data_IF_567569626400
#
_entry.id   IF_567569626400
#
_cell.length_a   1.000
_cell.length_b   1.000
_cell.length_c   1.000
_cell.angle_alpha   90.00
_cell.angle_beta   90.00
_cell.angle_gamma   90.00
#
_symmetry.space_group_name_H-M   'P 1'
#
loop_
_entity.id
_entity.type
_entity.pdbx_description
1 polymer ?
#
# COMPACT_ATOMS: atom_id res chain seq x y z
N UNK A 1 -21.66 -1.23 -9.95
CA UNK A 1 -20.60 -1.66 -10.93
C UNK A 1 -19.28 -0.91 -10.51
N UNK A 2 -19.45 0.32 -10.20
CA UNK A 2 -18.56 1.25 -10.12
C UNK A 2 -17.60 0.68 -8.45
N UNK A 3 -18.48 0.71 -7.42
CA UNK A 3 -17.88 0.57 -5.98
C UNK A 3 -17.38 -0.66 -5.87
N UNK A 4 -17.47 -1.52 -6.60
CA UNK A 4 -16.86 -2.97 -6.83
C UNK A 4 -15.32 -3.20 -7.67
N UNK A 5 -15.26 -2.30 -8.64
CA UNK A 5 -14.13 -1.86 -9.13
C UNK A 5 -13.37 -1.44 -8.38
N UNK A 6 -13.55 -0.05 -7.77
CA UNK A 6 -12.72 0.39 -6.63
C UNK A 6 -12.37 -0.15 -5.33
N UNK A 7 -13.19 -1.28 -5.01
CA UNK A 7 -12.83 -1.82 -4.27
C UNK A 7 -11.75 -3.21 -4.79
N UNK A 8 -12.38 -3.48 -5.94
CA UNK A 8 -11.15 -5.06 -6.24
C UNK A 8 -9.85 -4.20 -6.61
N UNK A 9 -9.55 -2.78 -7.26
CA UNK A 9 -8.62 -2.09 -7.89
C UNK A 9 -7.55 -1.75 -6.31
N UNK A 10 -7.88 -1.91 -4.76
CA UNK A 10 -7.20 -1.08 -4.11
C UNK A 10 -6.91 -2.58 -3.11
N UNK A 11 -7.58 -3.16 -3.09
CA UNK A 11 -7.77 -5.42 -3.01
C UNK A 11 -6.26 -5.84 -3.41
N UNK A 12 -6.58 -5.53 -5.28
CA UNK A 12 -5.56 -5.97 -6.11
C UNK A 12 -4.05 -5.31 -5.73
N UNK A 13 -4.31 -4.34 -5.30
CA UNK A 13 -2.64 -3.29 -5.15
C UNK A 13 -2.44 -3.81 -4.30
N UNK A 14 -2.88 -3.98 -2.87
CA UNK A 14 -2.49 -4.64 -1.70
C UNK A 14 -1.95 -5.58 -1.39
N UNK A 15 -2.19 -6.65 -2.54
CA UNK A 15 -2.09 -8.38 -2.50
C UNK A 15 -1.36 -8.40 -3.13
N UNK A 16 -0.63 -7.41 -4.25
CA UNK A 16 0.41 -7.35 -5.25
C UNK A 16 1.67 -6.89 -4.25
N UNK A 17 1.27 -5.88 -3.50
CA UNK A 17 2.30 -5.53 -2.86
C UNK A 17 2.74 -6.23 -1.98
N UNK A 18 1.99 -6.76 -1.39
CA UNK A 18 2.26 -8.30 0.11
C UNK A 18 3.21 -9.12 -0.58
N UNK A 19 3.16 -9.45 -2.06
CA UNK A 19 3.41 -10.74 -2.58
C UNK A 19 4.75 -10.02 -3.14
N UNK A 20 5.34 -8.76 -3.50
CA UNK A 20 6.18 -8.18 -3.60
C UNK A 20 7.23 -8.17 -2.51
N UNK A 21 6.63 -7.95 -1.52
CA UNK A 21 7.63 -8.39 0.17
C UNK A 21 7.98 -9.83 0.44
N UNK A 22 6.79 -10.66 -0.05
CA UNK A 22 7.03 -12.20 0.07
C UNK A 22 8.46 -12.52 -0.96
N UNK A 23 8.01 -11.87 -2.13
CA UNK A 23 8.91 -12.27 -3.30
C UNK A 23 10.51 -11.89 -2.90
N UNK A 24 10.65 -10.69 -2.30
CA UNK A 24 11.92 -10.05 -1.61
C UNK A 24 12.25 -11.08 -0.57
N UNK A 25 11.64 -11.73 0.23
CA UNK A 25 11.94 -12.06 1.47
C UNK A 25 12.62 -13.45 0.77
N UNK A 26 11.75 -14.67 0.00
CA UNK A 26 12.13 -15.94 -0.12
C UNK A 26 13.29 -16.03 -1.50
N UNK A 27 13.37 -14.72 -2.68
CA UNK A 27 14.39 -14.81 -3.47
C UNK A 27 15.30 -13.42 -3.33
N UNK A 28 16.30 -13.58 -2.28
CA UNK A 28 17.37 -12.66 -1.61
C UNK A 28 18.88 -12.99 -2.74
N UNK A 29 18.72 -13.72 -3.43
CA UNK A 29 19.56 -13.98 -4.47
C UNK A 29 20.01 -13.20 -5.95
N UNK A 30 18.36 -12.88 -6.45
CA UNK A 30 18.67 -12.29 -7.58
C UNK A 30 17.94 -10.95 -7.60
N UNK A 31 18.20 -10.12 -8.74
CA UNK A 31 17.65 -9.24 -9.62
C UNK A 31 16.67 -9.39 -10.49
N UNK A 32 15.65 -10.56 -10.08
CA UNK A 32 14.53 -11.23 -10.64
C UNK A 32 13.47 -9.99 -10.90
N UNK A 33 12.99 -9.87 -12.24
CA UNK A 33 12.14 -8.52 -12.53
C UNK A 33 10.83 -8.36 -11.97
N UNK A 34 10.49 -10.09 -11.73
CA UNK A 34 9.20 -10.25 -10.61
C UNK A 34 8.95 -9.76 -9.56
N UNK A 35 9.81 -9.18 -8.61
CA UNK A 35 9.49 -8.89 -7.66
C UNK A 35 8.63 -6.86 -7.78
N UNK A 36 9.67 -6.56 -9.03
CA UNK A 36 9.51 -4.90 -9.15
C UNK A 36 8.41 -4.84 -9.84
N UNK A 37 7.97 -6.04 -10.76
CA UNK A 37 6.83 -6.18 -11.70
C UNK A 37 5.91 -6.20 -10.55
N UNK A 38 5.25 -6.91 -9.34
CA UNK A 38 4.61 -7.10 -9.22
C UNK A 38 3.90 -5.87 -8.24
N UNK A 39 5.45 -4.78 -7.66
CA UNK A 39 5.10 -3.83 -6.81
C UNK A 39 4.57 -2.80 -8.38
N UNK A 40 5.22 -2.82 -9.71
CA UNK A 40 4.85 -1.89 -10.31
C UNK A 40 3.14 -1.89 -10.58
N UNK A 41 3.18 -3.49 -10.87
CA UNK A 41 1.36 -3.25 -11.35
C UNK A 41 0.23 -3.15 -9.84
N UNK A 42 1.08 -3.25 -8.57
CA UNK A 42 0.68 -2.94 -7.34
C UNK A 42 0.15 -1.28 -7.75
N UNK A 43 1.67 -1.18 -7.92
CA UNK A 43 0.97 0.85 -8.49
C UNK A 43 0.25 1.16 -9.18
N UNK A 44 0.03 0.26 -10.19
CA UNK A 44 -1.16 0.89 -11.63
C UNK A 44 -2.48 0.30 -10.85
N UNK A 45 -2.26 -0.61 -10.47
CA UNK A 45 -3.89 -1.17 -9.37
C UNK A 45 -4.28 0.18 -8.58
N UNK A 46 -3.17 0.61 -7.68
CA UNK A 46 -3.55 1.50 -6.96
C UNK A 46 -4.28 3.46 -7.96
N UNK A 47 -3.54 3.38 -8.64
CA UNK A 47 -3.65 4.79 -9.75
C UNK A 47 -5.12 4.24 -10.45
N UNK A 48 -5.54 3.20 -10.74
CA UNK A 48 -6.68 2.89 -10.96
C UNK A 48 -7.88 2.94 -10.11
N UNK A 49 -7.46 2.45 -8.60
CA UNK A 49 -8.15 2.35 -7.41
C UNK A 49 -8.71 4.53 -7.02
N UNK A 50 -7.68 5.27 -7.67
CA UNK A 50 -7.52 6.69 -7.05
C UNK A 50 -8.73 7.00 -8.53
N UNK A 51 -8.41 7.12 -9.53
CA UNK A 51 -9.38 7.08 -10.77
C UNK A 51 -10.23 6.80 -10.84
N UNK A 52 -10.78 5.44 -10.18
CA UNK A 52 -12.41 5.03 -10.00
C UNK A 52 -12.95 5.26 -8.78
N UNK A 53 -12.18 5.90 -7.85
CA UNK A 53 -12.89 6.73 -6.87
C UNK A 53 -13.19 7.66 -7.27
N UNK A 54 -12.42 8.62 -7.83
CA UNK A 54 -12.99 9.98 -8.52
C UNK A 54 -13.82 10.07 -9.54
N UNK A 55 -14.18 9.23 -9.81
CA UNK A 55 -15.08 8.52 -11.02
C UNK A 55 -16.32 8.58 -10.29
N UNK A 56 -16.50 7.72 -9.46
CA UNK A 56 -17.61 6.76 -8.64
C UNK A 56 -18.33 7.97 -7.60
N UNK A 57 -17.18 8.29 -6.57
CA UNK A 57 -17.53 8.75 -5.51
C UNK A 57 -17.35 10.35 -5.20
N UNK A 58 -16.43 10.98 -6.27
CA UNK A 58 -16.15 12.42 -5.88
C UNK A 58 -16.62 13.41 -7.19
N UNK A 59 -16.69 12.82 -8.24
CA UNK A 59 -17.29 13.66 -9.80
C UNK A 59 -16.45 14.26 -10.00
N UNK A 60 -15.43 13.88 -9.57
CA UNK A 60 -14.00 14.45 -9.81
C UNK A 60 -13.66 15.95 -9.19
N UNK A 61 -14.31 15.83 -8.55
CA UNK A 61 -13.83 17.37 -7.18
C UNK A 61 -13.04 16.75 -6.42
N UNK A 62 -12.10 17.95 -5.94
CA UNK A 62 -10.88 17.91 -5.06
C UNK A 62 -11.33 18.07 -3.34
N UNK A 63 -12.37 19.12 -4.30
CA UNK A 63 -13.88 19.81 -2.84
C UNK A 63 -14.16 18.15 -2.05
N UNK A 64 -15.07 17.86 -3.05
CA UNK A 64 -15.66 16.43 -2.27
C UNK A 64 -14.77 15.47 -1.72
N UNK A 65 -13.71 14.83 -2.52
CA UNK A 65 -12.85 14.13 -1.89
C UNK A 65 -12.15 14.72 -0.61
N UNK A 66 -12.38 15.60 -0.74
CA UNK A 66 -11.60 16.49 0.90
C UNK A 66 -12.91 15.71 2.05
N UNK A 67 -13.44 16.76 1.28
CA UNK A 67 -14.75 16.76 2.59
C UNK A 67 -15.21 15.36 3.17
N UNK A 68 -15.40 14.52 2.30
CA UNK A 68 -15.86 12.69 2.37
C UNK A 68 -15.00 12.26 3.36
N UNK A 69 -13.60 12.18 3.26
CA UNK A 69 -12.05 12.24 3.81
C UNK A 69 -12.34 12.70 5.25
N UNK A 70 -12.58 14.01 5.18
CA UNK A 70 -13.07 14.76 6.55
C UNK A 70 -14.23 13.77 7.06
N UNK A 71 -15.50 13.64 6.71
CA UNK A 71 -16.21 13.03 7.43
C UNK A 71 -16.38 11.90 7.70
N UNK A 72 -15.57 10.74 7.09
CA UNK A 72 -14.92 9.45 7.51
C UNK A 72 -13.90 9.48 8.51
N UNK A 73 -13.19 10.31 8.44
CA UNK A 73 -12.33 10.68 9.85
C UNK A 73 -12.90 10.93 10.56
N UNK A 74 -14.11 11.94 11.19
CA UNK A 74 -14.59 11.87 11.90
C UNK A 74 -15.56 11.50 12.35
N UNK A 75 -16.05 10.22 11.50
CA UNK A 75 -16.44 8.90 12.36
C UNK A 75 -15.79 7.74 13.08
N UNK A 76 -14.48 7.60 12.48
CA UNK A 76 -13.54 6.87 13.21
C UNK A 76 -12.61 7.66 14.54
N UNK A 77 -11.80 8.93 14.50
CA UNK A 77 -11.52 9.55 15.57
C UNK A 77 -12.64 10.59 16.06
N UNK A 78 -13.41 11.08 15.82
CA UNK A 78 -14.06 11.91 16.17
C UNK A 78 -13.94 13.50 15.81
N UNK A 79 -12.44 13.66 15.15
CA UNK A 79 -12.35 14.99 14.15
C UNK A 79 -12.72 14.85 12.79
N UNK A 80 -12.61 15.99 12.31
CA UNK A 80 -13.03 15.81 10.74
C UNK A 80 -11.64 16.66 9.94
N UNK A 81 -11.07 15.62 9.74
CA UNK A 81 -9.82 16.24 9.36
C UNK A 81 -9.60 15.50 7.52
N UNK A 82 -9.16 16.16 6.31
CA UNK A 82 -9.86 15.48 5.17
C UNK A 82 -7.93 15.62 4.92
N UNK A 83 -7.20 15.56 5.40
CA UNK A 83 -5.37 15.73 5.19
C UNK A 83 -5.05 14.13 4.41
N UNK A 84 -5.96 13.64 5.28
CA UNK A 84 -5.98 11.86 4.73
C UNK A 84 -5.89 11.84 3.31
N UNK A 85 -6.47 12.22 2.12
CA UNK A 85 -6.48 12.06 1.33
C UNK A 85 -5.10 13.07 0.51
N UNK A 86 -4.10 13.82 0.52
CA UNK A 86 -3.04 14.49 0.47
C UNK A 86 -1.65 13.18 0.98
N UNK A 87 -2.08 12.48 2.06
CA UNK A 87 -1.46 11.70 2.49
C UNK A 87 -1.27 10.40 1.71
N UNK A 88 -2.29 9.85 0.77
CA UNK A 88 -2.84 8.82 -0.42
C UNK A 88 -2.45 9.33 -1.24
N UNK A 89 -2.25 10.61 -1.51
CA UNK A 89 -1.45 10.84 -2.93
C UNK A 89 0.21 10.74 -2.34
N UNK A 90 0.44 11.17 -2.14
CA UNK A 90 1.98 11.26 -1.29
C UNK A 90 2.78 9.36 -1.12
N UNK A 91 1.40 9.13 -0.96
CA UNK A 91 1.80 7.25 -1.03
C UNK A 91 2.08 7.42 -2.43
N UNK A 92 1.37 7.29 -3.02
CA UNK A 92 1.38 6.90 -4.45
C UNK A 92 2.78 7.55 -5.02
N UNK A 93 3.22 8.49 -4.72
CA UNK A 93 4.26 8.85 -5.19
C UNK A 93 5.95 8.45 -4.48
N UNK A 94 5.02 8.21 -3.57
CA UNK A 94 6.11 7.59 -2.46
C UNK A 94 6.40 6.03 -3.14
N UNK A 95 5.47 5.43 -3.59
CA UNK A 95 5.05 4.33 -4.38
C UNK A 95 6.06 4.12 -5.61
N UNK A 96 5.55 5.21 -6.14
CA UNK A 96 6.18 5.26 -7.57
C UNK A 96 8.06 5.41 -7.34
N UNK A 97 8.68 5.99 -6.42
CA UNK A 97 9.76 5.94 -6.06
C UNK A 97 10.34 4.88 -5.68
N UNK A 98 9.76 4.19 -4.96
CA UNK A 98 10.00 2.60 -4.56
C UNK A 98 10.39 1.74 -6.13
N UNK A 99 9.02 2.05 -6.68
CA UNK A 99 9.67 0.95 -8.36
C UNK A 99 10.14 1.46 -9.09
N UNK A 100 10.59 2.81 -9.54
CA UNK A 100 11.76 3.49 -9.82
C UNK A 100 12.77 3.18 -9.57
N UNK A 101 12.99 3.04 -8.08
CA UNK A 101 14.49 2.97 -7.46
C UNK A 101 15.02 1.71 -7.48
N UNK A 102 13.93 0.52 -7.51
CA UNK A 102 14.33 -0.83 -7.56
C UNK A 102 14.64 -1.37 -8.77
N UNK A 103 13.39 -0.75 -10.10
CA UNK A 103 14.20 -1.10 -11.48
C UNK A 103 15.14 -0.69 -11.60
N UNK A 104 15.90 0.96 -11.74
CA UNK A 104 16.43 1.60 -11.81
C UNK A 104 18.29 0.82 -11.14
N UNK A 105 18.12 1.01 -10.16
CA UNK A 105 19.46 0.45 -9.54
C UNK A 105 18.91 -0.34 -8.15
N UNK A 106 18.76 -1.69 -8.95
CA UNK A 106 18.32 -2.82 -8.18
C UNK A 106 19.12 -3.53 -6.89
N UNK A 107 20.62 -3.01 -7.20
CA UNK A 107 22.02 -3.48 -6.10
C UNK A 107 21.57 -2.45 -4.90
N UNK A 108 21.59 -1.32 -5.22
CA UNK A 108 21.31 0.06 -4.55
C UNK A 108 20.47 -0.14 -3.49
N UNK A 109 18.82 -0.68 -4.02
CA UNK A 109 17.52 -0.82 -3.35
C UNK A 109 17.79 -1.97 -2.42
N UNK A 110 18.65 -3.19 -2.64
CA UNK A 110 18.39 -4.21 -2.01
C UNK A 110 19.42 -3.78 -0.73
N UNK A 111 20.63 -3.24 -1.22
CA UNK A 111 21.52 -2.67 -0.05
C UNK A 111 21.20 -1.31 0.85
N UNK A 112 20.06 -1.21 0.63
CA UNK A 112 19.79 0.32 1.15
C UNK A 112 19.73 0.36 2.64
N UNK A 113 20.02 1.46 3.55
CA UNK A 113 20.59 1.54 4.47
C UNK A 113 19.50 0.99 5.63
N UNK A 114 19.54 0.68 6.23
CA UNK A 114 18.69 0.54 7.63
C UNK A 114 17.17 0.86 7.86
N UNK A 115 17.63 2.24 8.58
CA UNK A 115 16.75 3.54 8.58
C UNK A 115 15.50 3.44 7.46
N UNK A 116 16.01 3.35 6.39
CA UNK A 116 15.47 3.75 4.59
C UNK A 116 14.35 2.51 4.98
N UNK A 117 15.19 1.49 5.02
CA UNK A 117 14.03 -0.01 5.01
C UNK A 117 12.84 0.19 5.73
N UNK A 118 12.98 0.79 7.26
CA UNK A 118 12.18 0.73 8.14
C UNK A 118 11.18 2.21 8.02
N UNK A 119 11.74 3.17 7.01
CA UNK A 119 10.79 4.03 6.99
C UNK A 119 9.74 3.54 5.88
N UNK A 120 10.00 2.90 4.61
CA UNK A 120 9.26 2.64 3.47
C UNK A 120 8.62 1.72 4.08
N UNK A 121 8.98 0.87 4.87
CA UNK A 121 8.48 -0.54 5.75
C UNK A 121 7.27 0.12 6.69
N UNK A 122 7.47 1.20 7.43
CA UNK A 122 6.41 1.84 8.58
C UNK A 122 5.32 2.42 7.89
N UNK A 123 5.80 3.49 6.63
CA UNK A 123 5.15 4.11 5.55
C UNK A 123 4.06 3.27 4.53
N UNK A 124 4.12 2.22 4.20
CA UNK A 124 3.53 1.67 3.77
C UNK A 124 2.53 0.24 4.76
N UNK A 125 2.94 0.03 5.58
CA UNK A 125 2.36 -0.58 6.84
C UNK A 125 0.92 0.31 7.43
N UNK A 126 1.45 1.49 7.55
CA UNK A 126 0.92 2.76 7.75
C UNK A 126 -0.48 2.94 7.30
N UNK A 127 -0.14 3.09 5.82
CA UNK A 127 -0.98 3.36 5.08
C UNK A 127 -1.77 1.98 4.66
N UNK A 128 -1.61 0.64 5.01
CA UNK A 128 -2.06 -0.35 4.52
C UNK A 128 -3.42 -0.63 5.94
N UNK A 129 -2.42 -0.29 7.04
CA UNK A 129 -4.01 -0.42 7.82
C UNK A 129 -4.78 0.67 7.96
N UNK A 130 -4.52 1.77 8.29
CA UNK A 130 -5.40 3.05 8.19
C UNK A 130 -6.50 2.52 6.60
N UNK A 131 -6.13 1.99 5.27
CA UNK A 131 -7.19 1.77 4.43
C UNK A 131 -8.09 0.54 4.25
N UNK A 132 -6.93 -0.56 5.22
CA UNK A 132 -7.45 -2.13 4.99
C UNK A 132 -8.20 -2.53 6.10
N UNK A 133 -8.05 -1.73 7.55
CA UNK A 133 -8.30 -2.42 8.47
C UNK A 133 -9.26 -1.55 9.56
N UNK A 134 -9.03 0.37 9.50
CA UNK A 134 -9.31 1.18 10.00
C UNK A 134 -10.81 1.56 9.33
N UNK A 135 -10.51 2.36 8.39
CA UNK A 135 -11.58 2.83 7.29
C UNK A 135 -12.58 1.89 6.90
N UNK A 136 -12.17 0.67 6.36
CA UNK A 136 -13.05 -0.69 6.23
C UNK A 136 -13.96 -1.16 6.83
N UNK A 137 -15.20 -1.68 5.86
CA UNK A 137 -16.47 -2.47 6.65
C UNK A 137 -15.75 -4.01 7.01
N UNK A 138 -16.72 -4.28 8.84
CA UNK A 138 -16.12 -5.29 9.22
C UNK A 138 -15.60 -6.65 9.02
N UNK A 139 -16.34 -7.12 7.45
CA UNK A 139 -16.33 -8.56 6.93
C UNK A 139 -14.43 -8.12 6.34
N UNK A 140 -14.34 -7.24 5.99
CA UNK A 140 -13.30 -6.75 4.78
C UNK A 140 -12.00 -6.55 5.81
N UNK A 141 -12.80 -6.12 6.98
CA UNK A 141 -11.60 -5.93 7.95
C UNK A 141 -10.50 -7.03 7.99
N UNK A 142 -11.02 -8.28 8.23
CA UNK A 142 -10.18 -9.70 8.44
C UNK A 142 -9.31 -9.55 7.78
N UNK A 143 -9.76 -9.71 6.21
CA UNK A 143 -8.56 -9.74 5.11
C UNK A 143 -7.73 -8.85 5.23
N UNK A 144 -7.88 -7.76 5.49
CA UNK A 144 -6.87 -6.67 5.44
C UNK A 144 -5.78 -6.97 7.23
N UNK A 145 -6.26 -7.39 7.94
CA UNK A 145 -5.58 -8.19 9.39
C UNK A 145 -4.57 -9.19 8.63
N UNK A 146 -5.55 -10.41 7.98
CA UNK A 146 -3.99 -11.08 7.09
C UNK A 146 -3.51 -10.68 6.39
N UNK A 147 -3.71 -9.47 5.52
CA UNK A 147 -2.58 -8.89 4.55
C UNK A 147 -1.69 -8.45 5.29
N UNK A 148 -1.86 -7.62 6.32
CA UNK A 148 -0.79 -7.14 7.57
C UNK A 148 0.13 -8.05 8.35
N UNK A 149 -0.98 -9.29 8.63
CA UNK A 149 0.29 -10.14 9.60
C UNK A 149 1.05 -10.68 8.27
N UNK A 150 0.63 -10.69 7.08
CA UNK A 150 1.84 -11.41 6.34
C UNK A 150 2.86 -10.45 5.50
N UNK A 151 2.25 -8.71 6.02
CA UNK A 151 3.85 -8.17 5.54
C UNK A 151 4.77 -8.15 6.71
N UNK A 152 4.07 -7.75 7.83
CA UNK A 152 4.58 -8.18 9.05
C UNK A 152 5.90 -9.08 9.01
N UNK A 153 4.92 -10.66 8.96
CA UNK A 153 6.15 -11.54 8.64
C UNK A 153 7.27 -11.54 7.80
N UNK A 154 7.16 -11.22 6.58
CA UNK A 154 8.12 -11.05 6.23
C UNK A 154 9.64 -10.10 6.56
N UNK A 155 9.20 -9.25 7.53
CA UNK A 155 10.19 -8.62 8.44
C UNK A 155 10.88 -9.40 9.27
N UNK A 156 10.31 -10.16 10.27
CA UNK A 156 11.12 -11.33 10.94
C UNK A 156 12.25 -11.69 10.29
N UNK A 157 13.78 -11.75 11.28
CA UNK A 157 14.84 -12.31 11.22
C UNK A 157 14.44 -13.22 10.82
N UNK A 158 14.95 -14.63 9.68
CA UNK A 158 14.99 -15.61 9.75
C UNK A 158 16.17 -15.59 10.71
N UNK A 159 15.70 -16.60 12.20
CA UNK A 159 16.87 -17.01 12.60
C UNK A 159 17.11 -18.52 12.06
N UNK A 160 17.73 -18.95 11.51
CA UNK A 160 18.77 -19.86 10.81
C UNK A 160 18.86 -20.67 12.18
N UNK A 161 17.46 -21.86 12.46
CA UNK A 161 17.54 -22.55 13.34
C UNK A 161 18.53 -23.80 12.96
N UNK A 162 19.85 -24.06 12.29
CA UNK A 162 20.80 -24.70 12.26
C UNK A 162 21.98 -23.95 12.13
N UNK A 163 22.47 -23.41 13.53
CA UNK A 163 23.76 -23.49 13.70
C UNK A 163 24.50 -24.26 14.65
#
# INVERSE_FOLDING_TARGET
MGAILTSATIWLALSLYAASQLWRRYSPARRTSIGVWLLGLGLTSYAAHIATAFEVHYNWSQAVAYAETARQAKAVFGWAFGGGLYINFLFGLFWLSEVCWWSKIPQGYLKRAVWLEWTSRSFFLLMVVNGAVIFVNTPQRWFGIVLVLIIVATWWPTRNLLS
#
